data_IF_499429858991
#
_entry.id   IF_499429858991
#
_cell.length_a   1.000
_cell.length_b   1.000
_cell.length_c   1.000
_cell.angle_alpha   90.00
_cell.angle_beta   90.00
_cell.angle_gamma   90.00
#
_symmetry.space_group_name_H-M   'P 1'
#
loop_
_entity.id
_entity.type
_entity.pdbx_description
1 polymer ?
#
# COMPACT_ATOMS: atom_id res chain seq x y z
N UNK A 1 -10.36 51.01 -16.54
CA UNK A 1 -9.37 49.78 -15.61
C UNK A 1 -9.52 49.75 -14.05
N UNK A 2 -10.68 49.18 -14.10
CA UNK A 2 -11.82 49.63 -12.50
C UNK A 2 -10.77 48.66 -11.84
N UNK A 3 -10.36 49.66 -10.93
CA UNK A 3 -9.42 49.85 -8.99
C UNK A 3 -10.16 49.88 -8.59
N UNK A 4 -11.24 48.79 -7.96
CA UNK A 4 -12.17 49.55 -6.72
C UNK A 4 -12.31 48.20 -5.76
N UNK A 5 -12.12 49.10 -4.61
CA UNK A 5 -12.82 49.16 -3.06
C UNK A 5 -11.03 49.00 -1.90
N UNK A 6 -11.13 50.39 -1.46
CA UNK A 6 -11.22 50.23 0.22
C UNK A 6 -12.21 50.82 1.02
N UNK A 7 -12.66 50.28 1.90
CA UNK A 7 -12.55 50.44 3.45
C UNK A 7 -13.23 49.26 4.37
N UNK A 8 -11.94 49.32 5.17
CA UNK A 8 -12.12 49.18 6.42
C UNK A 8 -13.35 49.19 7.61
N UNK A 9 -12.92 48.27 8.78
CA UNK A 9 -13.73 48.16 10.29
C UNK A 9 -14.94 47.18 10.30
N UNK A 10 -14.29 46.09 11.02
CA UNK A 10 -14.79 46.02 12.65
C UNK A 10 -14.40 45.02 13.22
N UNK A 11 -13.61 44.76 14.37
CA UNK A 11 -13.54 44.55 15.43
C UNK A 11 -14.97 43.05 16.32
N UNK A 12 -14.27 41.79 16.39
CA UNK A 12 -14.75 41.30 17.59
C UNK A 12 -16.26 40.68 17.79
N UNK A 13 -16.71 39.85 18.30
CA UNK A 13 -17.66 39.20 19.26
C UNK A 13 -17.64 37.97 19.06
N UNK A 14 -17.52 37.01 20.21
CA UNK A 14 -17.68 35.70 20.87
C UNK A 14 -18.96 35.85 21.31
N UNK A 15 -19.95 35.07 20.52
CA UNK A 15 -20.94 34.49 21.24
C UNK A 15 -21.22 33.18 21.97
N UNK A 16 -21.24 33.52 23.28
CA UNK A 16 -21.61 32.37 24.35
C UNK A 16 -23.07 32.58 24.49
N UNK A 17 -23.63 31.57 23.78
CA UNK A 17 -25.19 31.26 24.64
C UNK A 17 -24.95 31.09 25.74
N UNK A 18 -25.18 32.01 26.34
CA UNK A 18 -25.53 31.37 27.66
C UNK A 18 -27.16 31.17 28.18
N UNK A 19 -27.95 29.91 28.46
CA UNK A 19 -28.90 29.66 28.51
C UNK A 19 -29.31 29.78 30.10
N UNK A 20 -29.63 31.35 30.38
CA UNK A 20 -30.14 31.33 31.86
C UNK A 20 -31.54 30.74 32.43
N UNK A 21 -31.69 30.11 33.37
CA UNK A 21 -32.82 29.67 33.36
C UNK A 21 -33.27 31.06 34.47
N UNK A 22 -34.68 31.41 33.81
CA UNK A 22 -35.10 32.90 34.30
C UNK A 22 -36.15 31.88 35.52
N UNK A 23 -36.15 31.95 37.08
CA UNK A 23 -37.19 31.96 38.11
C UNK A 23 -37.83 33.21 38.25
N UNK A 24 -39.21 32.99 37.25
CA UNK A 24 -39.80 34.51 37.57
C UNK A 24 -40.74 33.93 38.94
N UNK A 25 -40.26 34.98 39.67
CA UNK A 25 -40.92 35.05 41.05
C UNK A 25 -41.71 36.17 41.33
N UNK A 26 -43.02 35.79 41.06
CA UNK A 26 -44.40 36.29 41.40
C UNK A 26 -44.81 36.70 42.47
N UNK A 27 -44.74 37.72 43.16
CA UNK A 27 -45.29 38.46 43.80
C UNK A 27 -46.85 38.53 43.83
N UNK A 28 -47.58 37.68 44.54
CA UNK A 28 -48.76 38.19 44.75
C UNK A 28 -49.76 38.78 45.80
N UNK A 29 -50.17 39.90 45.39
CA UNK A 29 -50.67 40.56 47.02
C UNK A 29 -52.39 40.68 46.53
N UNK A 30 -52.75 39.82 47.89
CA UNK A 30 -54.46 39.97 47.35
C UNK A 30 -55.51 38.85 46.93
N UNK A 31 -55.93 38.07 47.11
CA UNK A 31 -56.94 37.46 47.24
C UNK A 31 -57.91 36.93 46.01
N UNK A 32 -56.91 35.57 45.64
CA UNK A 32 -57.56 34.29 44.74
C UNK A 32 -56.47 33.45 44.84
N UNK A 33 -57.46 32.07 45.21
CA UNK A 33 -56.73 30.46 45.94
C UNK A 33 -55.30 30.39 44.57
N UNK A 34 -54.54 30.80 44.69
CA UNK A 34 -52.92 30.42 43.32
C UNK A 34 -52.94 28.97 44.10
N UNK A 35 -53.51 28.40 42.91
CA UNK A 35 -52.67 26.87 42.72
C UNK A 35 -51.07 27.40 42.06
N UNK A 36 -50.57 27.00 43.44
CA UNK A 36 -48.90 27.02 42.67
C UNK A 36 -48.67 25.67 42.01
N UNK A 37 -48.27 26.30 40.03
CA UNK A 37 -48.02 25.00 39.59
C UNK A 37 -47.18 23.93 40.26
N UNK A 38 -47.14 23.20 41.07
CA UNK A 38 -46.18 22.03 41.04
C UNK A 38 -44.74 21.99 40.03
N UNK A 39 -43.80 22.79 39.91
CA UNK A 39 -43.14 22.81 39.32
C UNK A 39 -42.02 21.52 39.79
N UNK A 40 -43.05 20.46 38.89
CA UNK A 40 -42.00 19.28 38.95
C UNK A 40 -40.85 19.35 38.17
N UNK A 41 -39.34 19.24 39.11
CA UNK A 41 -38.06 19.82 38.53
C UNK A 41 -38.06 18.51 37.66
N UNK A 42 -37.89 18.62 36.18
CA UNK A 42 -37.58 17.77 35.63
C UNK A 42 -36.09 16.82 35.89
N UNK A 43 -36.11 15.19 35.81
CA UNK A 43 -35.78 14.56 35.98
C UNK A 43 -34.37 14.96 35.45
N UNK A 44 -33.22 15.49 35.56
CA UNK A 44 -31.71 15.28 34.52
C UNK A 44 -31.53 13.85 33.82
N UNK A 45 -31.45 14.23 32.27
CA UNK A 45 -30.87 13.11 31.46
C UNK A 45 -29.53 12.95 32.26
N UNK A 46 -29.07 11.57 32.50
CA UNK A 46 -27.77 10.82 32.85
C UNK A 46 -27.17 9.93 31.81
N UNK A 47 -25.62 9.73 31.95
CA UNK A 47 -25.23 8.80 31.03
C UNK A 47 -26.31 7.27 30.92
N UNK A 48 -26.40 6.36 30.13
CA UNK A 48 -27.07 5.48 29.57
C UNK A 48 -28.63 5.56 30.00
N UNK A 49 -29.28 6.33 30.06
CA UNK A 49 -30.82 7.28 29.97
C UNK A 49 -31.10 6.89 28.52
N UNK A 50 -32.43 6.18 28.56
CA UNK A 50 -33.43 5.87 27.35
C UNK A 50 -34.23 7.36 27.05
N UNK A 51 -34.17 7.82 26.02
CA UNK A 51 -35.23 8.83 25.76
C UNK A 51 -35.63 8.97 24.44
N UNK A 52 -36.89 9.23 24.07
CA UNK A 52 -37.88 8.98 23.26
C UNK A 52 -38.38 10.95 22.81
N UNK A 53 -38.63 11.47 22.06
CA UNK A 53 -39.28 12.54 21.42
C UNK A 53 -40.89 12.15 22.08
N UNK A 54 -41.93 13.52 22.55
CA UNK A 54 -43.19 13.11 22.67
C UNK A 54 -43.73 13.17 21.26
N UNK A 55 -44.60 11.89 21.04
CA UNK A 55 -45.00 11.80 19.88
C UNK A 55 -44.21 10.93 18.82
N UNK A 56 -42.63 10.67 18.85
CA UNK A 56 -42.12 9.93 18.51
C UNK A 56 -42.07 8.22 19.05
N UNK A 57 -41.47 7.86 17.73
CA UNK A 57 -41.51 6.08 18.35
C UNK A 57 -40.23 5.82 18.58
N UNK A 58 -38.77 6.37 18.02
CA UNK A 58 -37.83 6.26 18.37
C UNK A 58 -37.13 6.58 19.95
N UNK A 59 -36.40 5.46 19.92
CA UNK A 59 -35.83 5.23 21.47
C UNK A 59 -34.05 5.68 21.06
N UNK A 60 -33.56 6.29 21.63
CA UNK A 60 -32.12 6.61 22.20
C UNK A 60 -31.60 6.30 23.03
N UNK A 61 -30.75 5.67 23.21
CA UNK A 61 -29.39 5.37 24.16
C UNK A 61 -28.67 6.46 24.78
N UNK A 62 -28.22 6.87 25.61
CA UNK A 62 -28.03 8.88 25.68
C UNK A 62 -26.23 7.70 26.10
N UNK A 63 -25.31 8.62 25.76
CA UNK A 63 -24.12 8.88 26.20
C UNK A 63 -23.57 9.80 26.33
N UNK A 64 -22.90 10.18 27.40
CA UNK A 64 -22.10 11.97 27.87
C UNK A 64 -20.46 11.31 28.07
N UNK A 65 -19.93 11.85 27.26
CA UNK A 65 -18.26 12.22 28.00
C UNK A 65 -17.75 13.51 27.72
N UNK A 66 -17.61 13.64 28.73
CA UNK A 66 -17.06 15.25 29.01
C UNK A 66 -18.28 15.95 29.06
N UNK A 67 -17.95 16.78 27.63
CA UNK A 67 -18.87 17.72 27.39
C UNK A 67 -19.74 17.00 26.16
N UNK A 68 -19.64 16.40 26.04
CA UNK A 68 -19.98 15.69 24.89
C UNK A 68 -21.80 15.25 25.03
N UNK A 69 -22.69 15.13 24.39
CA UNK A 69 -24.05 15.02 24.51
C UNK A 69 -24.23 14.05 23.43
N UNK A 70 -24.06 12.17 23.63
CA UNK A 70 -24.42 11.65 22.20
C UNK A 70 -25.97 11.11 22.66
N UNK A 71 -26.31 10.35 21.13
CA UNK A 71 -27.19 9.68 21.75
C UNK A 71 -27.38 8.46 20.26
N UNK A 72 -27.76 7.35 20.50
CA UNK A 72 -27.63 5.88 19.58
C UNK A 72 -29.28 5.62 19.33
N UNK A 73 -29.75 5.71 18.47
CA UNK A 73 -31.04 5.12 18.00
C UNK A 73 -30.85 3.54 18.48
N UNK A 74 -31.90 2.70 19.13
CA UNK A 74 -31.80 1.45 19.49
C UNK A 74 -33.06 1.10 18.02
N UNK A 75 -32.32 0.31 16.76
CA UNK A 75 -33.30 0.28 15.79
C UNK A 75 -34.66 -0.27 15.69
N UNK A 76 -35.41 -1.42 16.39
CA UNK A 76 -36.22 -2.00 16.67
C UNK A 76 -36.22 -2.37 18.16
N UNK A 77 -37.95 -2.87 18.38
CA UNK A 77 -38.01 -3.66 20.14
C UNK A 77 -37.26 -4.98 20.36
N UNK A 78 -36.66 -5.72 18.71
CA UNK A 78 -36.34 -6.77 18.96
C UNK A 78 -34.43 -6.75 19.91
N UNK A 79 -33.96 -5.55 18.97
CA UNK A 79 -32.93 -5.06 19.58
C UNK A 79 -32.88 -4.76 21.31
N UNK A 80 -34.14 -3.67 21.38
CA UNK A 80 -34.25 -3.32 22.87
C UNK A 80 -34.19 -4.81 23.94
N UNK A 81 -34.81 -5.63 23.21
CA UNK A 81 -35.57 -6.80 24.35
C UNK A 81 -33.98 -8.00 24.57
N UNK A 82 -33.20 -7.45 23.86
CA UNK A 82 -32.21 -8.20 23.73
C UNK A 82 -30.98 -7.69 25.38
N UNK A 83 -31.45 -6.50 25.37
CA UNK A 83 -30.78 -6.10 26.13
C UNK A 83 -31.54 -6.27 27.44
N UNK A 84 -30.68 -6.99 28.53
CA UNK A 84 -31.68 -8.00 30.04
C UNK A 84 -31.92 -6.53 30.78
N UNK A 85 -30.65 -5.19 30.70
CA UNK A 85 -30.69 -4.36 31.63
C UNK A 85 -31.29 -3.05 30.84
N UNK A 86 -31.84 -3.01 29.69
CA UNK A 86 -32.94 -2.12 29.28
C UNK A 86 -34.22 -2.12 29.76
N UNK A 87 -35.26 -1.40 29.80
CA UNK A 87 -36.48 -1.50 30.45
C UNK A 87 -37.28 -0.45 29.82
N UNK A 88 -38.73 -0.45 28.97
CA UNK A 88 -39.54 0.16 28.65
C UNK A 88 -40.16 1.44 29.25
N UNK A 89 -39.94 0.81 31.04
CA UNK A 89 -40.46 1.90 31.45
C UNK A 89 -39.52 2.94 31.85
N UNK A 90 -38.42 2.51 31.65
CA UNK A 90 -37.00 3.72 31.84
C UNK A 90 -36.65 4.74 30.84
N UNK A 91 -38.16 4.40 29.73
CA UNK A 91 -37.99 5.65 28.49
C UNK A 91 -38.40 6.88 29.04
N UNK A 92 -37.29 7.90 28.71
CA UNK A 92 -37.80 9.23 29.69
C UNK A 92 -38.33 9.86 28.29
N UNK A 93 -39.60 10.88 27.98
CA UNK A 93 -39.99 11.44 27.16
C UNK A 93 -39.92 12.41 27.24
N UNK A 94 -38.77 13.56 26.30
CA UNK A 94 -38.73 14.63 26.44
C UNK A 94 -39.18 14.99 25.20
N UNK A 95 -38.30 16.36 25.10
CA UNK A 95 -39.46 17.29 23.91
C UNK A 95 -38.12 17.09 22.94
N UNK A 96 -38.83 17.36 21.17
CA UNK A 96 -37.83 16.91 20.58
C UNK A 96 -36.67 17.84 20.34
N UNK A 97 -36.82 19.10 20.84
CA UNK A 97 -35.58 20.17 20.55
C UNK A 97 -34.79 19.42 21.56
N UNK A 98 -34.68 18.92 22.90
CA UNK A 98 -34.10 18.40 24.01
C UNK A 98 -33.35 17.56 23.68
N UNK A 99 -34.07 16.55 22.89
CA UNK A 99 -33.44 14.88 22.14
C UNK A 99 -32.51 15.35 21.04
N UNK A 100 -32.48 16.56 20.69
CA UNK A 100 -32.08 17.05 19.17
C UNK A 100 -30.76 17.74 19.76
N UNK A 101 -30.74 17.90 20.95
CA UNK A 101 -30.01 18.71 21.81
C UNK A 101 -28.01 17.72 21.86
N UNK A 102 -28.92 15.90 21.60
CA UNK A 102 -27.75 15.30 22.05
C UNK A 102 -27.18 14.57 20.35
N UNK A 103 -26.00 15.05 20.03
CA UNK A 103 -25.82 14.50 18.50
C UNK A 103 -25.93 12.60 18.16
N UNK A 104 -26.73 12.38 17.46
CA UNK A 104 -26.98 11.02 16.89
C UNK A 104 -25.05 10.47 16.65
N UNK A 105 -24.51 9.09 17.34
CA UNK A 105 -23.78 8.62 16.90
C UNK A 105 -24.04 7.15 16.10
N UNK A 106 -23.82 7.08 15.23
CA UNK A 106 -24.27 6.20 14.09
C UNK A 106 -22.91 4.96 13.94
N UNK A 107 -21.90 5.13 15.04
CA UNK A 107 -20.74 4.55 15.08
C UNK A 107 -20.75 3.46 16.09
N UNK A 108 -20.65 2.26 15.75
CA UNK A 108 -20.97 0.97 16.90
C UNK A 108 -19.83 0.29 16.24
N UNK A 109 -19.50 -0.69 17.77
CA UNK A 109 -18.43 -1.33 18.07
C UNK A 109 -19.10 -2.94 18.47
N UNK A 110 -18.75 -4.08 18.49
CA UNK A 110 -19.44 -5.86 19.23
C UNK A 110 -18.70 -5.86 19.95
N UNK A 111 -19.18 -6.36 21.28
CA UNK A 111 -18.35 -6.71 22.40
C UNK A 111 -17.22 -7.46 22.32
N UNK A 112 -16.28 -7.47 22.55
CA UNK A 112 -15.27 -8.04 22.02
C UNK A 112 -14.59 -8.31 20.50
N UNK A 113 -15.17 -7.49 19.90
CA UNK A 113 -14.59 -7.29 18.82
C UNK A 113 -13.99 -5.33 18.75
N UNK A 114 -12.77 -6.06 17.62
CA UNK A 114 -11.96 -4.37 16.95
C UNK A 114 -12.27 -3.46 15.99
N UNK A 115 -13.25 -4.51 15.41
CA UNK A 115 -14.39 -3.61 13.84
C UNK A 115 -15.51 -2.71 14.21
N UNK A 116 -15.01 -0.88 14.50
CA UNK A 116 -15.84 -0.15 14.17
C UNK A 116 -16.62 0.23 13.20
N UNK A 117 -18.33 0.22 12.92
CA UNK A 117 -18.85 -0.20 12.05
C UNK A 117 -19.76 1.10 11.85
N UNK A 118 -19.87 1.38 10.64
CA UNK A 118 -20.84 2.68 10.37
C UNK A 118 -22.16 1.97 10.04
N UNK A 119 -23.21 2.49 11.00
CA UNK A 119 -24.60 2.45 10.79
C UNK A 119 -25.41 3.36 9.84
N UNK A 120 -25.94 2.66 9.04
CA UNK A 120 -27.33 3.45 7.86
C UNK A 120 -28.44 2.84 8.31
N UNK A 121 -29.35 3.47 9.34
CA UNK A 121 -30.76 3.12 9.43
C UNK A 121 -31.93 3.40 8.19
N UNK A 122 -32.35 2.35 8.17
CA UNK A 122 -33.68 3.04 7.21
C UNK A 122 -34.74 1.99 7.96
N UNK A 123 -35.77 2.63 8.44
CA UNK A 123 -37.07 2.60 9.46
C UNK A 123 -36.14 1.38 10.70
N UNK A 124 -37.43 0.43 10.84
CA UNK A 124 -36.66 -1.02 11.67
C UNK A 124 -35.56 -1.79 11.26
N UNK A 125 -35.04 -1.21 10.24
CA UNK A 125 -34.03 -2.20 9.05
C UNK A 125 -32.82 -1.15 9.24
N UNK A 126 -31.50 -1.64 8.52
CA UNK A 126 -30.24 -0.90 7.83
C UNK A 126 -29.52 -1.84 7.77
N UNK A 127 -28.24 -1.01 7.77
CA UNK A 127 -27.14 -1.79 7.17
C UNK A 127 -26.04 -1.01 8.18
N UNK A 128 -24.73 -1.83 8.19
CA UNK A 128 -23.25 -1.60 8.42
C UNK A 128 -22.17 -1.99 7.70
N UNK A 129 -21.49 -0.88 7.68
CA UNK A 129 -20.37 -0.47 7.18
C UNK A 129 -19.31 -0.50 7.57
N UNK A 130 -17.91 -1.39 7.57
CA UNK A 130 -17.08 -1.52 8.28
C UNK A 130 -15.93 -0.47 8.35
N UNK A 131 -15.24 0.49 8.90
CA UNK A 131 -14.83 1.56 9.16
C UNK A 131 -13.26 0.42 9.07
N UNK A 132 -12.34 0.92 7.72
CA UNK A 132 -11.13 -0.46 7.88
C UNK A 132 -9.87 0.36 8.35
N UNK A 133 -9.84 1.26 8.97
CA UNK A 133 -8.60 1.14 9.83
C UNK A 133 -9.06 2.62 10.50
N UNK A 134 -8.57 2.87 11.78
CA UNK A 134 -8.38 4.03 12.61
C UNK A 134 -8.23 5.24 12.04
N UNK A 135 -7.18 5.64 10.88
CA UNK A 135 -6.50 6.58 10.29
C UNK A 135 -7.51 7.29 9.39
N UNK A 136 -8.15 6.10 8.60
CA UNK A 136 -9.53 6.15 7.68
C UNK A 136 -10.50 7.52 8.71
N UNK A 137 -11.00 6.43 9.80
CA UNK A 137 -11.59 6.79 11.09
C UNK A 137 -11.69 8.59 11.21
N UNK A 138 -10.29 8.60 11.72
CA UNK A 138 -10.01 10.26 12.05
C UNK A 138 -10.29 11.09 10.84
N UNK A 139 -9.69 10.48 9.05
CA UNK A 139 -9.71 11.42 8.22
C UNK A 139 -11.04 11.55 7.66
N UNK A 140 -12.15 11.29 8.21
CA UNK A 140 -13.83 11.22 8.24
C UNK A 140 -14.32 12.16 9.23
N UNK A 141 -13.27 12.39 10.37
CA UNK A 141 -13.79 13.23 11.08
C UNK A 141 -14.45 12.97 12.46
N UNK A 142 -14.65 11.33 12.45
CA UNK A 142 -15.00 10.45 13.31
C UNK A 142 -14.37 10.68 14.78
N UNK A 143 -15.10 10.24 15.80
CA UNK A 143 -14.94 11.04 16.88
C UNK A 143 -15.27 8.94 17.74
N UNK A 144 -13.82 9.06 18.13
CA UNK A 144 -14.05 7.56 18.96
C UNK A 144 -14.86 7.32 20.18
N UNK A 145 -15.07 8.71 20.89
CA UNK A 145 -15.87 9.10 21.96
C UNK A 145 -17.66 8.58 21.50
N UNK A 146 -17.83 8.67 20.56
CA UNK A 146 -18.95 8.41 19.56
C UNK A 146 -19.42 6.91 19.56
N UNK A 147 -18.11 6.02 19.34
CA UNK A 147 -18.18 4.92 19.25
C UNK A 147 -19.17 4.38 20.17
N UNK A 148 -20.41 3.50 20.07
CA UNK A 148 -20.61 3.05 21.29
C UNK A 148 -20.19 1.02 21.08
N UNK A 149 -20.09 0.62 22.60
CA UNK A 149 -20.30 -0.61 22.42
C UNK A 149 -21.32 -1.54 22.71
N UNK A 150 -21.74 -2.45 21.21
CA UNK A 150 -22.99 -3.00 21.20
C UNK A 150 -23.16 -4.64 21.34
N UNK A 151 -24.04 -5.61 21.83
CA UNK A 151 -23.72 -6.80 21.39
C UNK A 151 -23.81 -7.15 20.23
N UNK A 152 -23.69 -8.52 19.87
CA UNK A 152 -23.62 -9.25 19.01
C UNK A 152 -24.76 -9.24 18.02
N UNK A 153 -25.61 -9.85 18.28
CA UNK A 153 -27.08 -9.76 18.02
C UNK A 153 -27.75 -8.24 17.43
N UNK A 154 -27.52 -7.21 18.12
CA UNK A 154 -27.69 -5.70 17.34
C UNK A 154 -26.93 -5.72 16.36
N UNK A 155 -25.44 -5.43 16.02
CA UNK A 155 -24.66 -5.72 14.68
C UNK A 155 -25.19 -6.68 13.93
N UNK A 156 -25.57 -7.78 14.10
CA UNK A 156 -25.86 -8.59 13.42
C UNK A 156 -27.42 -8.00 12.28
N UNK A 157 -28.24 -7.69 13.30
CA UNK A 157 -29.31 -7.21 12.86
C UNK A 157 -29.23 -6.40 11.51
N UNK A 158 -27.99 -5.70 11.26
CA UNK A 158 -27.78 -4.81 10.24
C UNK A 158 -27.20 -5.17 9.35
N UNK A 159 -27.76 -5.14 7.85
CA UNK A 159 -27.39 -5.94 6.99
C UNK A 159 -25.75 -5.69 6.61
N UNK A 160 -25.23 -6.04 5.84
CA UNK A 160 -23.48 -5.72 5.96
C UNK A 160 -23.47 -4.92 4.74
N UNK A 161 -23.22 -3.68 4.41
CA UNK A 161 -22.97 -3.11 3.80
C UNK A 161 -21.59 -3.13 2.99
N UNK A 162 -21.70 -2.89 1.52
CA UNK A 162 -19.64 -2.44 1.69
C UNK A 162 -18.59 -1.64 2.78
N UNK A 163 -17.79 -2.46 2.84
CA UNK A 163 -16.97 -1.67 3.56
C UNK A 163 -16.23 -0.28 3.29
N UNK A 164 -15.97 0.60 4.57
CA UNK A 164 -15.26 2.18 3.99
C UNK A 164 -14.11 1.79 4.38
N UNK A 165 -13.38 2.64 3.53
CA UNK A 165 -11.78 2.79 3.92
C UNK A 165 -11.36 3.72 3.15
N UNK A 166 -10.02 3.95 2.66
CA UNK A 166 -9.07 4.62 2.11
C UNK A 166 -9.80 3.96 0.57
N UNK A 167 -9.39 4.80 -0.35
CA UNK A 167 -9.48 4.08 -1.56
C UNK A 167 -8.40 2.85 -1.90
N UNK A 168 -8.99 1.45 -2.16
CA UNK A 168 -8.15 0.80 -2.50
C UNK A 168 -6.68 0.97 -2.81
N UNK A 169 -5.59 1.10 -2.15
CA UNK A 169 -4.42 1.54 -3.17
C UNK A 169 -4.86 0.45 -4.36
N UNK A 170 -3.82 1.00 -5.64
CA UNK A 170 -3.37 0.12 -6.35
C UNK A 170 -3.40 -1.11 -6.56
N UNK A 171 -4.04 -2.34 -6.38
CA UNK A 171 -3.37 -3.93 -6.35
C UNK A 171 -1.86 -3.77 -7.18
N UNK A 172 -1.06 -4.18 -6.63
CA UNK A 172 0.11 -4.11 -7.48
C UNK A 172 -0.11 -5.20 -8.38
N UNK A 173 -0.31 -4.69 -9.88
CA UNK A 173 -0.69 -5.16 -10.97
C UNK A 173 0.17 -6.76 -10.61
N UNK A 174 -0.57 -7.68 -11.15
CA UNK A 174 0.71 -9.16 -10.92
C UNK A 174 1.48 -8.88 -11.26
N UNK A 175 2.58 -8.55 -10.52
CA UNK A 175 4.00 -8.59 -10.41
C UNK A 175 4.62 -9.77 -10.92
N UNK A 176 5.17 -10.14 -12.28
CA UNK A 176 5.15 -11.87 -12.34
C UNK A 176 6.08 -11.90 -11.82
N UNK A 177 6.77 -13.12 -11.88
CA UNK A 177 7.80 -13.88 -11.31
C UNK A 177 8.91 -14.22 -11.97
N UNK A 178 9.82 -14.06 -11.67
CA UNK A 178 11.25 -14.48 -12.30
C UNK A 178 12.24 -15.26 -11.93
N UNK A 179 12.21 -16.67 -12.59
CA UNK A 179 13.25 -17.47 -12.20
C UNK A 179 13.94 -17.83 -13.29
N UNK A 180 15.10 -17.60 -12.50
CA UNK A 180 16.56 -17.98 -12.78
C UNK A 180 17.40 -19.20 -12.81
N UNK A 181 17.90 -19.93 -13.97
CA UNK A 181 18.55 -20.83 -13.42
C UNK A 181 19.82 -21.04 -14.44
N UNK A 182 20.26 -22.32 -14.81
CA UNK A 182 21.94 -22.55 -15.20
C UNK A 182 20.39 -23.21 -16.71
N UNK A 183 21.46 -23.01 -17.99
CA UNK A 183 20.90 -24.11 -19.06
C UNK A 183 21.48 -25.45 -18.92
N UNK A 184 20.75 -26.49 -19.30
CA UNK A 184 21.57 -27.77 -19.59
C UNK A 184 22.77 -27.85 -20.66
N UNK A 185 22.28 -27.24 -21.24
CA UNK A 185 23.27 -27.08 -22.38
C UNK A 185 24.77 -25.70 -22.64
N UNK A 186 24.94 -25.19 -21.37
CA UNK A 186 25.63 -24.13 -20.71
C UNK A 186 26.90 -24.90 -21.00
N UNK A 187 28.29 -23.80 -21.42
CA UNK A 187 29.62 -24.46 -22.31
C UNK A 187 30.24 -25.20 -20.96
N UNK A 188 30.55 -26.45 -21.84
CA UNK A 188 31.58 -27.59 -20.76
C UNK A 188 32.76 -26.62 -21.02
N UNK A 189 34.01 -26.83 -19.61
CA UNK A 189 35.10 -26.39 -19.86
C UNK A 189 35.88 -26.87 -20.28
N UNK A 190 36.62 -25.68 -21.42
CA UNK A 190 37.46 -25.77 -22.41
C UNK A 190 38.64 -24.88 -22.19
N UNK A 191 39.46 -25.10 -23.27
CA UNK A 191 40.66 -23.78 -23.52
C UNK A 191 39.86 -22.49 -23.96
N UNK A 192 40.30 -21.39 -23.43
CA UNK A 192 40.00 -20.18 -23.93
C UNK A 192 41.51 -19.93 -24.69
N UNK A 193 41.68 -18.61 -25.40
CA UNK A 193 42.43 -18.20 -26.14
C UNK A 193 42.44 -17.08 -26.16
N UNK A 194 43.71 -16.24 -27.00
CA UNK A 194 43.83 -14.99 -26.53
C UNK A 194 43.17 -14.18 -28.19
N UNK A 195 42.56 -13.41 -27.64
CA UNK A 195 41.92 -12.23 -28.54
C UNK A 195 40.95 -12.61 -28.99
N UNK A 196 39.96 -13.78 -28.32
CA UNK A 196 39.29 -14.57 -28.50
C UNK A 196 37.19 -13.36 -27.75
N UNK A 197 36.83 -13.47 -29.00
CA UNK A 197 36.00 -12.78 -28.75
C UNK A 197 34.66 -13.39 -28.45
N UNK A 198 33.72 -13.10 -27.49
CA UNK A 198 33.02 -13.47 -27.19
C UNK A 198 32.44 -14.78 -26.43
N UNK A 199 33.61 -15.08 -25.51
CA UNK A 199 33.83 -16.70 -25.95
C UNK A 199 32.25 -17.16 -24.40
N UNK A 200 31.52 -18.01 -24.52
CA UNK A 200 30.82 -18.39 -23.59
C UNK A 200 31.45 -19.07 -22.57
N UNK A 201 30.82 -18.56 -21.36
CA UNK A 201 31.18 -19.01 -20.21
C UNK A 201 29.82 -19.64 -19.31
N UNK A 202 28.79 -19.01 -19.44
CA UNK A 202 27.86 -18.94 -18.78
C UNK A 202 26.12 -19.09 -19.23
N UNK A 203 25.35 -20.08 -19.86
CA UNK A 203 24.35 -19.90 -20.46
C UNK A 203 22.69 -19.98 -19.13
N UNK A 204 22.24 -18.68 -19.46
CA UNK A 204 21.54 -18.73 -18.35
C UNK A 204 20.22 -18.35 -18.68
N UNK A 205 19.09 -19.03 -18.15
CA UNK A 205 17.81 -18.90 -18.54
C UNK A 205 16.90 -18.28 -17.74
N UNK A 206 15.94 -16.92 -17.96
CA UNK A 206 15.02 -16.61 -17.70
C UNK A 206 13.62 -17.04 -18.07
N UNK A 207 13.04 -17.28 -16.77
CA UNK A 207 11.29 -18.05 -17.00
C UNK A 207 10.55 -16.92 -16.10
N UNK A 208 9.76 -15.98 -16.61
CA UNK A 208 8.25 -15.44 -16.28
C UNK A 208 7.73 -15.89 -16.17
N UNK A 209 7.07 -15.88 -14.83
CA UNK A 209 5.63 -16.35 -14.55
C UNK A 209 4.54 -15.17 -14.09
N UNK A 210 3.47 -15.43 -14.52
CA UNK A 210 2.54 -14.53 -13.04
C UNK A 210 2.25 -13.40 -14.40
N UNK A 211 2.98 -13.04 -15.67
CA UNK A 211 2.99 -11.77 -16.54
C UNK A 211 4.37 -11.62 -17.07
N UNK A 212 4.71 -10.24 -17.99
CA UNK A 212 5.66 -10.04 -18.67
C UNK A 212 6.67 -9.41 -17.44
N UNK A 213 7.78 -9.59 -17.21
CA UNK A 213 9.16 -8.93 -16.16
C UNK A 213 10.18 -8.50 -17.47
N UNK A 214 10.21 -7.08 -16.79
CA UNK A 214 11.24 -6.76 -17.29
C UNK A 214 12.73 -6.51 -16.18
N UNK A 215 13.70 -6.86 -16.76
CA UNK A 215 15.09 -6.76 -15.87
C UNK A 215 15.44 -5.77 -16.09
N UNK A 216 16.21 -5.03 -14.92
CA UNK A 216 16.68 -3.35 -15.38
C UNK A 216 18.12 -3.62 -15.10
N UNK A 217 18.58 -4.85 -13.69
CA UNK A 217 20.08 -4.58 -13.54
C UNK A 217 20.41 -6.11 -13.86
N UNK A 218 21.69 -6.67 -14.41
CA UNK A 218 22.16 -7.79 -13.88
C UNK A 218 23.44 -7.62 -13.62
N UNK A 219 23.90 -8.07 -12.28
CA UNK A 219 25.37 -8.05 -11.66
C UNK A 219 25.96 -9.78 -12.30
N UNK A 220 27.38 -9.29 -12.63
CA UNK A 220 28.03 -10.68 -13.08
C UNK A 220 29.23 -10.34 -12.17
N UNK A 221 29.54 -11.83 -12.07
CA UNK A 221 30.80 -11.84 -11.22
C UNK A 221 31.87 -13.00 -11.85
N UNK A 222 33.34 -12.38 -11.87
CA UNK A 222 34.07 -13.42 -11.96
C UNK A 222 34.37 -13.99 -10.86
N UNK A 223 34.40 -15.67 -11.35
CA UNK A 223 34.94 -16.65 -9.74
C UNK A 223 35.82 -17.33 -10.15
N UNK A 224 36.87 -17.97 -9.95
CA UNK A 224 38.06 -19.11 -10.17
C UNK A 224 39.13 -18.68 -9.48
N UNK A 225 40.83 -19.09 -9.69
CA UNK A 225 41.53 -18.55 -9.82
C UNK A 225 42.19 -18.10 -10.74
N UNK A 226 41.93 -16.90 -11.22
CA UNK A 226 42.32 -16.33 -12.33
C UNK A 226 42.33 -14.71 -12.08
N UNK A 227 43.13 -14.09 -13.07
CA UNK A 227 43.17 -12.41 -13.24
C UNK A 227 42.22 -12.01 -13.88
N UNK A 228 41.82 -10.81 -13.20
CA UNK A 228 40.52 -9.83 -14.15
C UNK A 228 41.28 -9.37 -15.79
N UNK A 229 42.69 -9.23 -15.38
CA UNK A 229 43.25 -8.68 -16.60
C UNK A 229 42.96 -9.80 -17.73
N UNK A 230 42.65 -11.11 -17.82
CA UNK A 230 41.99 -11.96 -18.87
C UNK A 230 41.33 -11.96 -19.73
N UNK A 231 40.60 -10.71 -19.24
CA UNK A 231 39.19 -10.15 -19.98
C UNK A 231 39.55 -8.94 -20.45
N UNK A 232 38.83 -8.57 -21.62
CA UNK A 232 39.26 -6.95 -22.21
C UNK A 232 37.96 -6.91 -21.54
N UNK A 233 36.38 -7.02 -21.67
CA UNK A 233 35.44 -7.00 -21.63
C UNK A 233 33.86 -7.70 -21.22
N UNK A 234 32.87 -7.91 -21.01
CA UNK A 234 32.03 -8.94 -20.72
C UNK A 234 30.94 -8.33 -21.67
N UNK A 235 30.24 -9.59 -22.47
CA UNK A 235 29.00 -9.18 -23.01
C UNK A 235 28.23 -10.06 -22.75
N UNK A 236 26.59 -9.51 -23.14
CA UNK A 236 25.46 -10.72 -22.78
C UNK A 236 25.08 -11.03 -24.29
N UNK A 237 24.96 -12.05 -24.62
CA UNK A 237 24.50 -12.39 -26.17
C UNK A 237 23.12 -13.30 -25.92
N UNK A 238 22.18 -12.38 -26.58
CA UNK A 238 21.07 -13.26 -26.90
C UNK A 238 20.71 -14.32 -27.61
N UNK A 239 20.51 -15.48 -27.19
CA UNK A 239 20.88 -17.04 -27.76
C UNK A 239 20.07 -17.01 -29.07
N UNK A 240 18.97 -16.44 -29.17
CA UNK A 240 17.92 -16.38 -29.87
C UNK A 240 18.34 -15.95 -31.48
N UNK A 241 18.65 -14.21 -31.10
CA UNK A 241 18.85 -13.84 -31.91
C UNK A 241 20.64 -13.87 -32.52
N UNK A 242 20.86 -14.17 -31.66
CA UNK A 242 22.96 -13.63 -31.46
C UNK A 242 23.23 -12.70 -31.24
N UNK A 243 22.32 -11.75 -31.33
CA UNK A 243 22.85 -10.27 -30.59
C UNK A 243 23.42 -9.91 -29.70
N UNK A 244 24.25 -8.98 -29.24
CA UNK A 244 24.99 -8.68 -28.04
C UNK A 244 23.71 -7.76 -27.60
N UNK A 245 23.83 -7.80 -26.26
CA UNK A 245 22.61 -7.11 -25.22
C UNK A 245 22.89 -6.21 -24.71
N UNK A 246 23.22 -5.00 -25.57
CA UNK A 246 23.53 -3.82 -24.77
C UNK A 246 24.81 -3.26 -24.93
N UNK A 247 25.71 -2.95 -23.85
CA UNK A 247 27.14 -2.42 -24.31
C UNK A 247 27.90 -3.11 -23.60
N UNK A 248 29.30 -3.20 -24.03
CA UNK A 248 30.46 -4.46 -23.24
C UNK A 248 30.36 -3.54 -21.75
N UNK A 249 30.83 -4.60 -20.77
CA UNK A 249 31.27 -4.30 -19.41
C UNK A 249 32.40 -4.49 -19.15
N UNK A 250 33.38 -3.94 -18.38
CA UNK A 250 34.95 -4.18 -18.03
C UNK A 250 34.43 -5.05 -16.39
N UNK A 251 35.35 -5.42 -15.58
CA UNK A 251 35.37 -6.04 -14.27
C UNK A 251 35.98 -4.67 -13.55
N UNK A 252 35.19 -4.81 -12.26
CA UNK A 252 35.64 -3.75 -11.00
C UNK A 252 36.48 -4.75 -10.54
N UNK A 253 37.44 -3.95 -9.51
CA UNK A 253 38.09 -4.11 -8.60
C UNK A 253 37.68 -5.32 -7.59
N UNK A 254 35.89 -5.64 -7.83
CA UNK A 254 35.00 -6.56 -7.26
C UNK A 254 35.41 -7.89 -7.96
N UNK A 255 35.67 -7.41 -9.23
CA UNK A 255 35.83 -8.79 -9.94
C UNK A 255 33.90 -8.65 -10.69
N UNK A 256 33.64 -7.77 -10.65
CA UNK A 256 32.54 -7.89 -10.70
C UNK A 256 31.95 -6.60 -12.24
N UNK A 257 30.90 -7.19 -13.20
CA UNK A 257 30.35 -6.22 -14.30
C UNK A 257 29.11 -6.34 -13.69
N UNK A 258 28.45 -4.87 -14.10
CA UNK A 258 27.28 -4.79 -14.06
C UNK A 258 26.87 -4.14 -15.20
N UNK A 259 25.22 -4.85 -15.59
CA UNK A 259 24.97 -4.54 -17.17
C UNK A 259 23.11 -3.60 -16.53
N UNK A 260 23.02 -2.61 -17.62
CA UNK A 260 21.77 -1.54 -17.04
C UNK A 260 20.78 -1.62 -17.78
N UNK A 261 21.04 -2.89 -18.68
CA UNK A 261 19.61 -2.50 -20.47
C UNK A 261 18.71 -3.99 -19.55
N UNK A 262 17.62 -2.89 -20.36
CA UNK A 262 16.07 -3.32 -19.96
C UNK A 262 16.41 -5.46 -21.13
N UNK A 263 15.56 -6.03 -20.34
CA UNK A 263 15.25 -6.96 -21.20
C UNK A 263 14.15 -7.86 -20.82
N UNK A 264 13.10 -7.29 -21.42
CA UNK A 264 11.88 -8.14 -21.82
C UNK A 264 11.46 -9.79 -21.68
N UNK A 265 11.09 -10.09 -20.79
CA UNK A 265 10.97 -11.37 -20.92
C UNK A 265 9.38 -11.69 -20.59
N UNK A 266 9.07 -12.34 -21.96
CA UNK A 266 6.92 -12.33 -21.81
C UNK A 266 6.80 -13.49 -21.06
N UNK A 267 5.29 -13.31 -20.26
CA UNK A 267 5.55 -14.30 -19.26
C UNK A 267 4.44 -15.53 -19.97
N UNK A 268 5.29 -16.48 -19.17
CA UNK A 268 5.16 -17.93 -19.58
C UNK A 268 5.81 -18.33 -20.87
N UNK A 269 6.70 -17.43 -20.95
CA UNK A 269 8.25 -17.96 -21.73
C UNK A 269 9.51 -17.45 -21.09
N UNK A 270 10.32 -18.65 -21.76
CA UNK A 270 11.95 -18.38 -21.52
C UNK A 270 12.64 -18.13 -22.30
N UNK A 271 13.50 -16.97 -22.03
CA UNK A 271 14.88 -16.30 -22.62
C UNK A 271 15.68 -16.88 -22.08
N UNK A 272 16.89 -17.03 -23.52
CA UNK A 272 18.37 -17.68 -22.52
C UNK A 272 18.84 -16.26 -22.96
N UNK A 273 20.42 -16.50 -22.05
CA UNK A 273 21.51 -15.56 -22.59
C UNK A 273 22.60 -15.67 -22.58
N UNK A 274 23.35 -16.13 -22.80
CA UNK A 274 24.67 -15.93 -22.88
C UNK A 274 25.77 -14.69 -22.24
N UNK A 275 26.08 -15.34 -21.26
CA UNK A 275 27.41 -14.80 -20.51
C UNK A 275 28.68 -14.68 -21.23
N UNK A 276 28.90 -13.84 -22.12
CA UNK A 276 30.50 -14.42 -22.57
C UNK A 276 31.37 -12.95 -22.04
N UNK A 277 32.93 -13.78 -22.18
CA UNK A 277 34.14 -12.53 -22.13
C UNK A 277 34.84 -12.80 -23.55
N UNK A 278 35.08 -11.26 -23.84
CA UNK A 278 36.08 -10.99 -25.02
C UNK A 278 37.64 -11.45 -24.17
N UNK A 279 38.37 -11.51 -24.90
CA UNK A 279 39.80 -12.21 -24.40
C UNK A 279 40.71 -11.18 -24.46
N UNK A 280 41.45 -10.56 -23.16
CA UNK A 280 42.68 -9.82 -23.67
C UNK A 280 43.80 -10.76 -24.91
N UNK A 281 44.68 -9.60 -24.98
CA UNK A 281 45.31 -9.73 -26.08
C UNK A 281 46.56 -10.51 -25.24
N UNK A 282 46.71 -10.52 -24.11
CA UNK A 282 47.76 -11.30 -23.10
C UNK A 282 46.72 -12.27 -22.29
N UNK A 283 46.92 -13.81 -22.05
CA UNK A 283 46.28 -14.27 -21.20
C UNK A 283 47.35 -14.81 -20.40
N UNK A 284 46.97 -14.81 -18.66
CA UNK A 284 47.89 -16.34 -17.96
C UNK A 284 47.66 -17.40 -18.21
N UNK A 285 48.44 -18.20 -18.51
CA UNK A 285 48.53 -19.61 -19.06
C UNK A 285 48.16 -20.75 -17.87
N UNK A 286 47.04 -21.31 -17.35
CA UNK A 286 46.55 -22.23 -16.47
C UNK A 286 45.63 -21.55 -15.50
N UNK A 287 45.23 -20.28 -15.79
CA UNK A 287 44.44 -19.68 -14.79
C UNK A 287 43.18 -20.34 -15.53
N UNK A 288 41.86 -20.52 -13.97
CA UNK A 288 40.62 -21.15 -14.08
C UNK A 288 39.56 -19.58 -14.00
N UNK A 289 38.79 -19.76 -14.71
CA UNK A 289 37.44 -18.39 -14.95
C UNK A 289 36.22 -19.30 -14.62
N UNK A 290 35.36 -18.46 -14.00
CA UNK A 290 34.22 -18.57 -14.59
C UNK A 290 33.30 -17.22 -14.15
N UNK A 291 32.25 -17.15 -15.11
CA UNK A 291 31.57 -16.17 -15.07
C UNK A 291 29.97 -16.72 -14.24
N UNK A 292 29.99 -15.60 -12.90
CA UNK A 292 29.14 -16.08 -12.47
C UNK A 292 27.34 -15.05 -12.51
N UNK A 293 26.25 -15.46 -12.62
CA UNK A 293 25.60 -14.55 -12.35
C UNK A 293 25.18 -13.87 -11.19
N UNK A 294 25.23 -12.84 -10.54
CA UNK A 294 25.60 -12.95 -9.02
C UNK A 294 24.10 -12.40 -8.45
N UNK A 295 23.20 -11.51 -9.17
CA UNK A 295 21.96 -10.93 -9.07
C UNK A 295 21.89 -10.45 -10.21
N UNK A 296 20.03 -10.10 -10.05
CA UNK A 296 19.01 -9.55 -11.01
C UNK A 296 17.92 -8.92 -10.37
N UNK A 297 17.67 -7.14 -10.89
CA UNK A 297 16.79 -6.39 -10.50
C UNK A 297 15.99 -6.22 -11.56
N UNK A 298 14.87 -5.82 -10.98
CA UNK A 298 13.71 -5.88 -11.84
C UNK A 298 13.07 -4.74 -11.74
N UNK A 299 12.69 -3.91 -13.25
CA UNK A 299 11.85 -2.70 -12.76
C UNK A 299 10.44 -2.59 -12.02
N UNK A 300 9.53 -3.72 -12.18
CA UNK A 300 8.52 -3.91 -11.34
C UNK A 300 8.60 -4.53 -10.23
N UNK A 301 9.54 -4.18 -9.48
CA UNK A 301 9.55 -5.49 -8.26
C UNK A 301 9.17 -6.95 -8.10
N UNK A 302 9.55 -7.14 -9.58
CA UNK A 302 9.13 -8.38 -9.69
C UNK A 302 9.94 -9.63 -8.75
N UNK A 303 9.56 -10.70 -7.99
CA UNK A 303 10.14 -11.28 -7.12
C UNK A 303 11.30 -11.97 -8.29
N UNK A 304 12.25 -12.53 -7.45
CA UNK A 304 13.70 -12.80 -8.70
C UNK A 304 14.15 -14.14 -7.65
N UNK A 305 14.24 -15.32 -8.16
CA UNK A 305 14.35 -16.31 -7.59
C UNK A 305 16.01 -17.64 -8.57
N UNK A 306 16.46 -18.42 -7.87
CA UNK A 306 17.50 -19.48 -7.97
C UNK A 306 19.03 -18.21 -8.99
N UNK A 307 19.04 -17.30 -8.52
CA UNK A 307 20.50 -16.22 -8.17
C UNK A 307 20.89 -16.92 -7.30
N UNK A 308 22.53 -16.98 -7.02
CA UNK A 308 23.10 -17.04 -8.02
C UNK A 308 23.47 -17.97 -8.57
N UNK A 309 23.73 -17.88 -10.46
CA UNK A 309 24.04 -18.61 -11.58
C UNK A 309 25.34 -19.14 -11.83
N UNK A 310 26.14 -19.99 -11.39
CA UNK A 310 27.77 -20.04 -12.17
C UNK A 310 27.51 -21.41 -12.77
N UNK A 311 28.26 -21.18 -14.24
CA UNK A 311 28.54 -22.09 -14.89
C UNK A 311 30.05 -22.71 -15.04
N UNK A 312 30.80 -23.76 -15.86
CA UNK A 312 31.80 -23.99 -15.82
C UNK A 312 33.05 -23.20 -15.81
N UNK A 313 33.96 -23.96 -15.24
CA UNK A 313 35.21 -22.67 -15.38
C UNK A 313 35.99 -23.09 -16.66
N UNK A 314 36.42 -22.15 -17.26
CA UNK A 314 37.30 -22.18 -18.46
C UNK A 314 38.77 -22.60 -18.45
N UNK A 315 39.86 -22.54 -18.91
CA UNK A 315 41.17 -22.58 -18.47
C UNK A 315 41.83 -21.67 -19.77
N UNK A 316 42.55 -20.98 -19.38
CA UNK A 316 43.38 -19.64 -20.15
C UNK A 316 44.72 -20.36 -20.59
N UNK A 317 44.45 -19.87 -22.33
CA UNK A 317 45.97 -20.42 -22.73
C UNK A 317 46.44 -19.33 -23.72
N UNK A 318 47.80 -18.90 -23.07
CA UNK A 318 48.90 -18.34 -23.52
C UNK A 318 49.45 -18.25 -24.78
N UNK A 319 49.41 -19.35 -25.19
CA UNK A 319 50.26 -20.10 -26.79
C UNK A 319 49.67 -19.66 -27.73
N UNK A 320 48.23 -20.00 -27.41
CA UNK A 320 47.42 -20.03 -28.94
C UNK A 320 46.54 -18.64 -28.75
N UNK A 321 46.73 -17.59 -30.13
CA UNK A 321 46.08 -16.82 -30.33
C UNK A 321 45.07 -16.94 -31.64
N UNK A 322 43.78 -16.70 -31.81
CA UNK A 322 42.59 -16.23 -33.24
C UNK A 322 44.09 -15.43 -34.14
N UNK A 323 44.23 -15.72 -35.03
CA UNK A 323 44.99 -15.08 -36.36
C UNK A 323 44.13 -13.39 -36.31
N UNK A 324 44.59 -12.71 -36.59
CA UNK A 324 43.95 -11.14 -36.73
C UNK A 324 43.64 -10.86 -37.90
N UNK A 325 43.11 -10.64 -38.88
CA UNK A 325 42.06 -9.99 -39.96
C UNK A 325 42.17 -8.07 -39.67
N UNK A 326 43.20 -7.43 -40.27
CA UNK A 326 43.38 -5.89 -39.75
C UNK A 326 42.74 -5.61 -41.20
N UNK A 327 41.98 -4.52 -41.36
CA UNK A 327 41.00 -3.95 -42.67
C UNK A 327 41.86 -2.91 -42.86
N UNK A 328 42.75 -2.47 -43.58
CA UNK A 328 43.42 -0.90 -43.72
C UNK A 328 42.39 -0.48 -44.49
N UNK A 329 42.25 0.66 -44.43
CA UNK A 329 41.46 2.12 -45.53
C UNK A 329 42.77 1.88 -46.84
N UNK A 330 42.43 2.14 -48.00
CA UNK A 330 43.41 1.65 -48.79
C UNK A 330 43.54 3.10 -48.90
N UNK A 331 44.68 3.29 -49.94
CA UNK A 331 45.37 4.86 -49.57
C UNK A 331 44.56 6.13 -50.70
N UNK A 332 43.07 6.40 -51.14
CA UNK A 332 42.46 7.00 -52.06
C UNK A 332 41.70 7.66 -51.06
N UNK A 333 41.35 7.62 -50.00
CA UNK A 333 40.43 8.79 -49.14
C UNK A 333 40.95 10.07 -49.28
N UNK A 334 40.56 11.03 -50.15
CA UNK A 334 41.39 12.28 -49.50
C UNK A 334 40.99 12.92 -48.39
N UNK A 335 42.12 13.58 -48.18
CA UNK A 335 41.89 14.24 -46.65
C UNK A 335 41.37 15.31 -46.66
N UNK A 336 40.03 15.31 -45.93
CA UNK A 336 38.94 16.54 -46.09
C UNK A 336 39.91 18.01 -45.98
N UNK A 337 39.94 19.16 -46.39
CA UNK A 337 40.60 20.10 -46.13
C UNK A 337 39.07 21.20 -45.44
#
# INVERSE_FOLDING_TARGET
MTIHLPKSVRRTATKAFSASVSVMTILTLSGVGAVLPVMVAKAAIVDGDLIRASGDFDVYIVKLVGSKKLKRLILNPDIFNQYRHLKWSNVKTVTAAERDSYTTSRLVRADGDTKVYLLSPDGDTGSRQWVTTGEYFVSQGYDWDAVYTVNNFERDSYTSGADVGPAAAPSPGVVGSLTVSLAADTPAAALVVQNAARVPFTKVLFTASGGDVTIDTMTIERTGPSADANFSDLVLIDVETNAQIGTEKTLSSEHKATFLEDITVKGGTTKAVNISGNMAGTLNGGELAALKLLSVVTKSNASVSGTPVTGNSMTMNSTLAIGTATVAAGGLVPAAS
#
